data_IF_274487416332
#
_entry.id   IF_274487416332
#
_cell.length_a   1.000
_cell.length_b   1.000
_cell.length_c   1.000
_cell.angle_alpha   90.00
_cell.angle_beta   90.00
_cell.angle_gamma   90.00
#
_symmetry.space_group_name_H-M   'P 1'
#
loop_
_entity.id
_entity.type
_entity.pdbx_description
1 polymer ?
#
# COMPACT_ATOMS: atom_id res chain seq x y z
N UNK A 1 -39.29 -14.08 7.64
CA UNK A 1 -38.53 -12.92 6.61
C UNK A 1 -38.65 -13.24 4.69
N UNK A 2 -39.27 -13.11 4.27
CA UNK A 2 -39.27 -13.04 3.14
C UNK A 2 -38.56 -13.21 2.57
N UNK A 3 -38.07 -13.89 1.44
CA UNK A 3 -36.60 -14.30 0.49
C UNK A 3 -36.80 -13.20 -0.73
N UNK A 4 -35.97 -12.44 -1.40
CA UNK A 4 -36.32 -11.87 -2.41
C UNK A 4 -36.12 -12.76 -3.63
N UNK A 5 -36.99 -12.29 -4.37
CA UNK A 5 -37.05 -13.90 -6.04
C UNK A 5 -35.48 -13.70 -6.28
N UNK A 6 -34.24 -12.61 -5.96
CA UNK A 6 -33.48 -12.91 -6.62
C UNK A 6 -32.18 -14.02 -5.49
N UNK A 7 -32.73 -13.66 -3.72
CA UNK A 7 -31.88 -14.83 -3.51
C UNK A 7 -32.76 -16.00 -3.27
N UNK A 8 -34.01 -16.36 -4.06
CA UNK A 8 -34.54 -17.66 -4.18
C UNK A 8 -33.69 -18.47 -4.99
N UNK A 9 -33.99 -17.57 -6.42
CA UNK A 9 -33.04 -18.32 -7.57
C UNK A 9 -31.28 -18.65 -7.24
N UNK A 10 -30.93 -17.51 -6.17
CA UNK A 10 -29.40 -17.60 -6.41
C UNK A 10 -29.01 -19.18 -5.07
N UNK A 11 -29.72 -19.32 -4.27
CA UNK A 11 -29.87 -20.51 -3.49
C UNK A 11 -30.38 -22.00 -4.65
N UNK A 12 -31.17 -21.83 -6.01
CA UNK A 12 -31.34 -22.82 -6.70
C UNK A 12 -30.45 -23.34 -7.15
N UNK A 13 -29.27 -22.41 -7.77
CA UNK A 13 -28.18 -22.38 -8.59
C UNK A 13 -27.29 -23.17 -7.31
N UNK A 14 -27.11 -22.58 -6.21
CA UNK A 14 -26.23 -23.12 -5.32
C UNK A 14 -26.54 -24.79 -5.16
N UNK A 15 -27.52 -25.27 -5.05
CA UNK A 15 -28.07 -27.00 -5.07
C UNK A 15 -27.50 -27.68 -5.88
N UNK A 16 -27.13 -27.10 -7.13
CA UNK A 16 -26.36 -27.95 -7.92
C UNK A 16 -24.85 -28.06 -8.75
N UNK A 17 -24.25 -26.45 -7.84
CA UNK A 17 -23.16 -26.25 -7.87
C UNK A 17 -22.08 -27.07 -6.76
N UNK A 18 -20.55 -27.52 -7.14
CA UNK A 18 -19.68 -28.27 -5.78
C UNK A 18 -20.00 -27.88 -4.51
N UNK A 19 -19.87 -28.12 -3.63
CA UNK A 19 -19.47 -28.22 -2.23
C UNK A 19 -19.07 -27.28 -2.09
N UNK A 20 -18.83 -25.79 -0.94
CA UNK A 20 -18.36 -24.64 -0.86
C UNK A 20 -17.31 -24.86 -0.19
N UNK A 21 -15.73 -24.85 0.07
CA UNK A 21 -15.03 -25.21 0.88
C UNK A 21 -13.66 -24.23 0.42
N UNK A 22 -12.64 -24.73 1.60
CA UNK A 22 -11.79 -23.64 2.08
C UNK A 22 -10.59 -23.28 0.61
N UNK A 23 -11.22 -24.18 -0.39
CA UNK A 23 -10.45 -24.02 -1.72
C UNK A 23 -10.95 -23.22 -2.85
N UNK A 24 -12.10 -22.84 -2.89
CA UNK A 24 -12.91 -22.74 -4.05
C UNK A 24 -13.62 -21.13 -3.65
N UNK A 25 -12.83 -20.76 -2.49
CA UNK A 25 -13.53 -19.48 -1.75
C UNK A 25 -12.32 -18.34 -2.31
N UNK A 26 -12.88 -17.16 -3.44
CA UNK A 26 -11.63 -16.39 -3.70
C UNK A 26 -12.44 -15.07 -3.35
N UNK A 27 -11.35 -14.25 -3.41
CA UNK A 27 -11.19 -12.31 -2.79
C UNK A 27 -12.26 -11.77 -4.04
N UNK A 28 -13.45 -10.80 -3.60
CA UNK A 28 -14.46 -10.37 -4.65
C UNK A 28 -13.00 -9.82 -5.56
N UNK A 29 -13.76 -9.16 -6.46
CA UNK A 29 -13.14 -8.69 -7.94
C UNK A 29 -12.69 -7.20 -7.24
N UNK A 30 -11.67 -6.66 -7.24
CA UNK A 30 -10.85 -5.18 -7.18
C UNK A 30 -10.54 -5.44 -5.34
N UNK A 31 -11.09 -6.29 -4.90
CA UNK A 31 -10.65 -6.10 -3.19
C UNK A 31 -9.46 -5.97 -2.88
N UNK A 32 -8.11 -6.33 -3.80
CA UNK A 32 -7.39 -6.53 -3.22
C UNK A 32 -6.50 -5.78 -4.52
N UNK A 33 -5.50 -4.97 -4.44
CA UNK A 33 -4.57 -4.61 -4.79
C UNK A 33 -3.23 -5.57 -5.36
N UNK A 34 -2.93 -5.84 -6.81
CA UNK A 34 -2.16 -7.23 -6.98
C UNK A 34 -0.89 -5.91 -6.91
N UNK A 35 0.52 -6.15 -5.61
CA UNK A 35 1.82 -5.46 -5.35
C UNK A 35 2.67 -6.54 -6.55
N UNK A 36 3.15 -5.97 -7.92
CA UNK A 36 3.61 -6.65 -8.66
C UNK A 36 5.40 -5.97 -8.36
N UNK A 37 6.14 -6.69 -8.10
CA UNK A 37 7.88 -6.30 -8.49
C UNK A 37 8.00 -5.85 -9.74
N UNK A 38 8.29 -4.81 -10.48
CA UNK A 38 9.00 -4.44 -11.15
C UNK A 38 9.79 -5.85 -11.88
N UNK A 39 10.08 -6.12 -12.76
CA UNK A 39 11.04 -7.14 -13.52
C UNK A 39 11.06 -7.14 -14.82
N UNK A 40 12.25 -7.18 -15.74
CA UNK A 40 12.55 -7.30 -16.80
C UNK A 40 11.97 -5.77 -17.48
N UNK A 41 11.62 -5.71 -18.63
CA UNK A 41 11.35 -4.38 -19.48
C UNK A 41 10.29 -3.96 -19.05
N UNK A 42 9.70 -4.51 -17.80
CA UNK A 42 8.47 -3.57 -17.02
C UNK A 42 9.19 -3.15 -15.85
N UNK A 43 10.03 -2.16 -16.07
CA UNK A 43 10.75 -1.47 -14.65
C UNK A 43 11.46 -2.56 -13.60
N UNK A 44 11.93 -3.42 -14.35
CA UNK A 44 13.13 -4.05 -13.98
C UNK A 44 14.78 -3.61 -13.86
N UNK A 45 14.84 -2.60 -14.99
CA UNK A 45 16.20 -2.04 -15.09
C UNK A 45 16.87 -1.84 -13.99
N UNK A 46 15.96 -0.67 -13.42
CA UNK A 46 16.71 0.50 -12.11
C UNK A 46 15.76 0.24 -11.00
N UNK A 47 15.03 -0.77 -11.40
CA UNK A 47 13.22 -0.75 -10.00
C UNK A 47 12.94 0.52 -9.81
N UNK A 48 13.14 1.59 -10.63
CA UNK A 48 12.86 2.89 -10.02
C UNK A 48 13.66 3.71 -9.55
N UNK A 49 15.24 3.48 -8.90
CA UNK A 49 15.81 4.40 -8.51
C UNK A 49 16.95 5.19 -9.15
N UNK A 50 16.48 4.99 -10.61
CA UNK A 50 17.11 5.97 -11.70
C UNK A 50 18.77 5.27 -12.05
N UNK A 51 19.40 6.48 -12.34
CA UNK A 51 20.88 6.11 -12.96
C UNK A 51 21.86 6.67 -11.74
N UNK A 52 22.60 6.38 -11.08
CA UNK A 52 24.03 5.96 -10.36
C UNK A 52 23.36 6.89 -9.12
N UNK A 53 24.14 7.73 -8.30
CA UNK A 53 24.17 8.72 -7.20
C UNK A 53 23.39 7.69 -5.92
N UNK A 54 23.45 8.91 -5.12
CA UNK A 54 22.65 8.02 -3.72
C UNK A 54 21.63 7.57 -3.95
N UNK A 55 20.58 8.35 -4.73
CA UNK A 55 19.07 7.41 -4.59
C UNK A 55 19.68 5.87 -5.06
N UNK A 56 20.03 5.68 -6.39
CA UNK A 56 20.28 4.24 -6.55
C UNK A 56 21.28 2.88 -5.57
N UNK A 57 22.10 3.61 -4.36
CA UNK A 57 23.04 2.59 -3.80
C UNK A 57 22.52 2.75 -2.46
N UNK A 58 20.79 3.41 -2.63
CA UNK A 58 20.26 3.51 -1.11
C UNK A 58 20.98 4.08 0.09
N UNK A 59 21.96 5.79 -0.21
CA UNK A 59 23.08 6.07 0.51
C UNK A 59 22.27 7.64 0.32
N UNK A 60 20.87 7.86 1.47
CA UNK A 60 20.51 9.18 1.20
C UNK A 60 20.87 9.38 2.59
N UNK A 61 20.72 11.23 2.81
CA UNK A 61 21.21 11.88 3.83
C UNK A 61 19.79 11.84 5.03
N UNK A 62 20.18 11.32 6.25
CA UNK A 62 19.15 12.12 7.15
C UNK A 62 17.77 13.10 7.01
N UNK A 63 16.45 12.36 7.52
CA UNK A 63 15.64 12.99 6.95
C UNK A 63 15.50 14.66 7.54
N UNK A 64 15.32 15.71 7.19
CA UNK A 64 15.80 17.31 7.38
C UNK A 64 17.42 17.99 6.78
N UNK A 65 17.92 16.67 6.34
CA UNK A 65 19.30 17.46 5.68
C UNK A 65 18.86 18.22 4.59
N UNK A 66 19.42 19.55 4.29
CA UNK A 66 19.40 20.00 3.46
C UNK A 66 20.27 20.57 2.81
N UNK A 67 21.72 19.93 2.75
CA UNK A 67 22.69 19.89 2.04
C UNK A 67 24.00 20.69 2.59
N UNK A 68 24.03 20.44 4.08
CA UNK A 68 24.99 20.88 4.83
C UNK A 68 24.53 22.65 4.91
N UNK A 69 24.04 23.61 4.86
CA UNK A 69 23.01 24.54 5.24
C UNK A 69 22.19 23.95 6.64
N UNK A 70 22.11 24.89 7.50
CA UNK A 70 21.11 24.62 8.57
C UNK A 70 19.70 24.08 7.96
N UNK A 71 19.57 22.80 8.70
CA UNK A 71 18.53 22.66 8.65
C UNK A 71 17.14 23.89 9.30
N UNK A 72 16.14 23.79 8.27
CA UNK A 72 14.58 24.11 8.99
C UNK A 72 14.13 24.07 10.37
N UNK A 73 14.42 23.24 10.71
CA UNK A 73 13.92 22.90 12.08
C UNK A 73 14.94 23.28 12.98
N UNK A 74 16.08 23.50 13.08
CA UNK A 74 17.18 24.21 13.66
C UNK A 74 17.31 25.64 13.34
N UNK A 75 16.75 26.11 12.59
CA UNK A 75 16.76 27.77 12.04
C UNK A 75 15.07 28.28 12.80
N UNK A 76 14.48 27.92 13.28
CA UNK A 76 13.17 27.82 14.09
C UNK A 76 13.76 28.33 15.35
N UNK A 77 13.04 29.42 16.29
CA UNK A 77 13.43 29.44 17.51
C UNK A 77 12.50 28.51 18.62
N UNK A 78 12.73 27.53 19.65
CA UNK A 78 12.20 26.94 20.37
C UNK A 78 11.00 27.12 21.13
N UNK A 79 9.89 27.34 20.37
CA UNK A 79 8.55 27.87 21.57
C UNK A 79 8.00 26.75 22.44
N UNK A 80 7.70 26.85 23.64
CA UNK A 80 7.15 25.92 24.39
C UNK A 80 5.77 25.38 24.23
N UNK A 81 5.43 25.13 23.14
CA UNK A 81 3.73 25.57 22.59
C UNK A 81 2.93 23.75 23.41
N UNK A 82 3.63 23.14 23.93
CA UNK A 82 3.31 21.40 24.43
C UNK A 82 3.68 21.92 25.93
N UNK A 83 4.10 22.91 26.58
CA UNK A 83 4.93 22.80 28.15
C UNK A 83 3.54 22.81 29.12
N UNK A 84 1.84 22.90 28.54
CA UNK A 84 0.70 22.95 29.87
C UNK A 84 0.16 21.67 29.14
N UNK A 85 0.86 20.81 28.50
CA UNK A 85 0.34 19.30 27.80
C UNK A 85 0.33 18.12 28.96
N UNK A 86 1.14 18.10 30.42
CA UNK A 86 1.68 17.16 30.81
C UNK A 86 0.96 17.32 31.68
#
# INVERSE_FOLDING_TARGET
MASSKGAEKALELLKYLPRVNKYNVFPNREEFSRKIRKRGQHGGGTHGHGNKGSKQRCSYPRVGFEGYQTPFYLKMPSERYFAHFR
#
